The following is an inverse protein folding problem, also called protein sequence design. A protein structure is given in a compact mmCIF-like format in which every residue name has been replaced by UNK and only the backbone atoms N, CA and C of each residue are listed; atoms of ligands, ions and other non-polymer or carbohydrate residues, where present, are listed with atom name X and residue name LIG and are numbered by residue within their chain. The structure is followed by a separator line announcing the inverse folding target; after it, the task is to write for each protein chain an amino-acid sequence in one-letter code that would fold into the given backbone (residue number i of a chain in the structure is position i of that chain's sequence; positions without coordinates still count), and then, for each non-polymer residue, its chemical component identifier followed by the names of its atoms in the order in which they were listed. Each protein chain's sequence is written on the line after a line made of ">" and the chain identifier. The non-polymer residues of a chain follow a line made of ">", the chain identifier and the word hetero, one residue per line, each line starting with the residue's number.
data_IF_265962539729
#
_entry.id   IF_265962539729
#
_cell.length_a   1.000
_cell.length_b   1.000
_cell.length_c   1.000
_cell.angle_alpha   90.00
_cell.angle_beta   90.00
_cell.angle_gamma   90.00
#
_symmetry.space_group_name_H-M   'P 1'
#
loop_
_entity.id
_entity.type
_entity.pdbx_description
1 polymer ?
#
# COMPACT_ATOMS: atom_id res chain seq x y z
N UNK A 1 7.77 0.35 9.97
CA UNK A 1 8.28 1.47 10.94
C UNK A 1 8.80 2.51 9.67
N UNK A 2 10.01 1.47 9.15
CA UNK A 2 10.87 2.60 8.15
C UNK A 2 10.19 2.85 7.11
N UNK A 3 9.03 1.64 6.60
CA UNK A 3 8.32 1.71 5.19
C UNK A 3 6.93 2.89 5.13
N UNK A 4 6.97 3.58 6.49
CA UNK A 4 5.34 4.28 6.90
C UNK A 4 6.62 6.03 6.86
N UNK A 5 7.16 6.10 6.91
CA UNK A 5 8.05 7.39 7.26
C UNK A 5 8.85 7.41 8.23
N UNK A 6 10.55 7.20 8.00
CA UNK A 6 11.34 7.75 9.34
C UNK A 6 10.88 8.49 10.66
N UNK A 7 10.47 8.34 11.64
CA UNK A 7 10.09 9.02 13.15
C UNK A 7 9.16 9.56 12.80
N UNK A 8 7.79 9.02 11.97
CA UNK A 8 6.48 10.06 11.66
C UNK A 8 5.69 8.57 13.02
N UNK A 9 4.68 8.83 13.42
CA UNK A 9 3.82 7.68 14.56
C UNK A 9 2.99 7.65 13.28
N UNK A 10 1.68 8.54 12.90
CA UNK A 10 1.30 8.71 11.98
C UNK A 10 1.59 7.42 10.64
N UNK A 11 3.38 7.76 10.46
CA UNK A 11 3.64 6.69 9.55
C UNK A 11 3.76 5.52 10.07
N UNK A 12 4.36 4.79 10.79
CA UNK A 12 4.13 3.56 11.72
C UNK A 12 3.12 3.33 11.69
N UNK A 13 1.94 4.09 11.67
CA UNK A 13 0.53 2.94 11.62
C UNK A 13 0.13 2.83 9.99
N UNK A 14 0.46 3.57 9.24
CA UNK A 14 -0.24 3.53 7.70
C UNK A 14 0.61 2.27 7.80
N UNK A 15 2.30 2.15 7.79
CA UNK A 15 3.11 1.13 6.92
C UNK A 15 2.75 0.11 7.85
N UNK A 16 2.48 -0.26 8.92
CA UNK A 16 1.81 -1.17 10.02
C UNK A 16 0.62 -1.70 8.91
N UNK A 17 -0.46 -0.86 8.12
CA UNK A 17 -1.86 -1.63 8.11
C UNK A 17 -1.36 -1.99 6.67
N UNK A 18 -0.52 -1.17 6.03
CA UNK A 18 0.27 -1.74 5.06
C UNK A 18 0.45 -3.24 4.53
N UNK A 19 0.86 -3.51 5.40
CA UNK A 19 2.32 -4.63 5.25
C UNK A 19 1.21 -6.00 5.72
N UNK A 20 -0.14 -4.96 6.89
CA UNK A 20 -1.01 -6.47 7.15
C UNK A 20 -1.81 -6.80 5.89
N UNK A 21 -2.42 -5.15 5.64
CA UNK A 21 -3.83 -5.29 4.80
C UNK A 21 -3.55 -5.49 3.24
N UNK A 22 -2.36 -5.87 3.22
CA UNK A 22 -2.31 -5.56 1.31
C UNK A 22 -2.10 -7.18 1.00
N UNK A 23 -1.08 -8.13 1.80
CA UNK A 23 -1.48 -9.39 1.42
C UNK A 23 -2.98 -9.97 1.72
N UNK A 24 -3.77 -9.90 2.58
CA UNK A 24 -4.87 -10.08 2.65
C UNK A 24 -5.56 -9.42 1.55
N UNK A 25 -5.24 -8.46 1.14
CA UNK A 25 -6.22 -7.73 -0.19
C UNK A 25 -5.61 -8.64 -1.37
N UNK A 26 -4.95 -9.12 -1.67
CA UNK A 26 -4.27 -9.76 -2.75
C UNK A 26 -4.95 -11.12 -2.87
N UNK A 27 -4.92 -11.53 -1.53
CA UNK A 27 -5.22 -13.21 -1.34
C UNK A 27 -7.21 -13.32 -1.66
N UNK A 28 -7.31 -12.17 -1.16
CA UNK A 28 -8.92 -12.18 -1.58
C UNK A 28 -9.06 -12.09 -3.23
N UNK A 29 -8.23 -11.11 -3.86
CA UNK A 29 -8.83 -10.25 -4.95
C UNK A 29 -8.31 -11.43 -5.73
N UNK A 30 -6.61 -11.87 -5.91
CA UNK A 30 -6.14 -12.73 -7.20
C UNK A 30 -7.13 -13.60 -7.57
N UNK A 31 -8.07 -15.08 -6.00
CA UNK A 31 -8.39 -16.18 -6.66
C UNK A 31 -9.92 -15.13 -7.08
N UNK A 32 -10.28 -14.40 -6.85
CA UNK A 32 -11.97 -13.47 -7.13
C UNK A 32 -12.20 -13.58 -8.35
N UNK A 33 -10.43 -12.49 -9.08
CA UNK A 33 -10.56 -12.24 -10.32
C UNK A 33 -9.72 -13.20 -11.44
N UNK A 34 -9.14 -14.13 -10.90
CA UNK A 34 -8.54 -14.87 -11.79
C UNK A 34 -8.82 -16.92 -11.50
N UNK A 35 -9.91 -16.69 -10.88
CA UNK A 35 -10.33 -17.98 -10.10
C UNK A 35 -10.78 -19.35 -11.17
N UNK A 36 -9.94 -19.86 -11.19
CA UNK A 36 -9.85 -21.44 -11.92
C UNK A 36 -8.71 -21.40 -13.45
N UNK A 37 -7.59 -20.34 -13.84
CA UNK A 37 -6.65 -20.26 -14.04
C UNK A 37 -5.41 -20.65 -13.93
N UNK A 38 -5.02 -20.42 -12.87
CA UNK A 38 -4.09 -20.89 -12.01
C UNK A 38 -3.86 -21.75 -10.83
N UNK A 39 -3.04 -22.47 -10.95
CA UNK A 39 -2.31 -23.36 -9.86
C UNK A 39 -2.17 -22.19 -8.60
N UNK A 40 -2.97 -22.98 -7.75
CA UNK A 40 -2.49 -22.79 -6.05
C UNK A 40 -0.84 -21.99 -5.79
N UNK A 41 -0.02 -23.01 -6.51
CA UNK A 41 1.50 -22.31 -5.87
C UNK A 41 1.79 -21.00 -7.17
N UNK A 42 1.27 -21.13 -8.59
CA UNK A 42 1.74 -19.24 -9.53
C UNK A 42 0.50 -18.39 -8.54
N UNK A 43 -0.27 -18.44 -7.85
CA UNK A 43 -0.92 -17.31 -7.30
C UNK A 43 -0.03 -16.97 -6.24
N UNK A 44 0.54 -17.88 -5.36
CA UNK A 44 1.01 -17.41 -4.11
C UNK A 44 2.47 -17.06 -4.47
N UNK A 45 2.90 -17.28 -5.60
CA UNK A 45 3.91 -16.85 -6.04
C UNK A 45 3.61 -15.47 -6.70
N UNK A 46 2.66 -15.66 -7.67
CA UNK A 46 2.94 -13.58 -8.42
C UNK A 46 2.30 -12.58 -6.96
N UNK A 47 1.43 -13.32 -5.98
CA UNK A 47 1.58 -12.43 -4.65
C UNK A 47 2.55 -12.48 -4.10
N UNK A 48 3.45 -13.03 -4.08
CA UNK A 48 4.91 -12.64 -3.36
C UNK A 48 5.35 -11.29 -4.49
N UNK A 49 5.63 -11.82 -5.62
CA UNK A 49 5.86 -10.86 -6.81
C UNK A 49 5.13 -9.27 -6.79
N UNK A 50 4.14 -9.26 -7.07
CA UNK A 50 3.35 -7.88 -6.38
C UNK A 50 3.28 -7.47 -5.33
N UNK A 51 3.61 -8.30 -4.32
CA UNK A 51 3.65 -7.70 -2.64
C UNK A 51 5.15 -6.84 -3.04
N UNK A 52 6.43 -7.10 -3.13
CA UNK A 52 7.49 -6.99 -3.10
C UNK A 52 7.82 -6.05 -4.52
N UNK A 53 6.87 -5.73 -5.28
CA UNK A 53 7.15 -4.76 -6.72
C UNK A 53 6.13 -3.64 -5.62
N UNK A 54 5.27 -3.83 -5.27
CA UNK A 54 4.26 -2.65 -4.48
C UNK A 54 5.12 -2.00 -3.63
N UNK A 55 5.82 -3.07 -2.51
CA UNK A 55 7.17 -2.15 -1.46
C UNK A 55 7.87 -0.87 -2.27
N UNK A 56 8.63 -1.72 -3.68
CA UNK A 56 9.94 -1.07 -4.21
C UNK A 56 9.01 0.19 -4.49
N UNK A 57 7.83 -0.23 -5.03
CA UNK A 57 7.02 1.28 -5.55
C UNK A 57 6.78 2.03 -4.70
N UNK A 58 6.23 1.84 -3.80
CA UNK A 58 5.94 2.75 -2.61
C UNK A 58 7.20 3.55 -2.14
N UNK A 59 8.74 2.85 -2.22
CA UNK A 59 9.96 3.76 -1.52
C UNK A 59 10.13 4.38 -2.68
N UNK A 60 9.84 3.77 -4.03
CA UNK A 60 10.12 4.79 -5.33
C UNK A 60 9.37 6.30 -5.48
N UNK A 61 7.80 6.25 -5.46
CA UNK A 61 7.34 6.67 -5.13
C UNK A 61 7.34 7.99 -4.04
N UNK A 62 7.59 7.79 -2.92
CA UNK A 62 7.62 8.34 -1.76
C UNK A 62 9.09 7.94 -0.96
N UNK A 63 10.09 8.19 -1.58
CA UNK A 63 10.79 7.98 0.37
C UNK A 63 10.50 8.24 1.53
N UNK A 64 9.86 9.44 2.12
CA UNK A 64 9.30 9.69 3.23
C UNK A 64 8.08 8.78 4.07
N UNK A 65 7.64 7.77 2.74
CA UNK A 65 6.59 6.57 3.24
C UNK A 65 5.28 7.53 3.22
N UNK A 66 3.89 6.81 3.07
CA UNK A 66 2.99 6.67 3.60
C UNK A 66 2.45 8.14 4.22
N UNK A 67 3.20 8.35 4.78
CA UNK A 67 2.72 9.55 5.97
C UNK A 67 2.43 10.45 5.26
N UNK A 68 3.75 11.11 3.84
CA UNK A 68 3.81 12.79 3.40
C UNK A 68 2.65 12.70 2.17
N UNK A 69 2.64 11.07 1.52
CA UNK A 69 1.55 10.98 0.76
C UNK A 69 -0.12 11.42 1.60
N UNK A 70 -0.66 10.81 2.47
CA UNK A 70 -1.74 11.06 3.55
C UNK A 70 -1.81 12.49 3.85
N UNK A 71 -0.60 13.30 4.12
CA UNK A 71 -0.41 14.64 4.68
C UNK A 71 -1.16 15.59 3.46
N UNK A 72 -0.23 15.02 2.17
CA UNK A 72 -0.80 16.03 0.79
C UNK A 72 -2.13 15.41 0.80
N UNK A 73 -3.18 14.76 0.52
CA UNK A 73 -4.60 14.20 0.77
C UNK A 73 -5.25 14.63 1.49
N UNK A 74 -4.47 15.15 3.04
CA UNK A 74 -5.49 15.52 3.60
C UNK A 74 -5.26 17.28 3.29
N UNK A 75 -4.49 17.97 2.96
CA UNK A 75 -4.35 19.53 2.53
C UNK A 75 -4.85 19.70 1.45
N UNK A 76 -5.05 18.74 0.16
CA UNK A 76 -5.96 18.91 -0.60
C UNK A 76 -7.31 18.66 -0.22
N UNK A 77 -7.40 17.73 -0.09
CA UNK A 77 -8.46 17.73 0.79
C UNK A 77 -9.32 18.96 1.73
N UNK A 78 -8.83 19.64 2.33
CA UNK A 78 -9.22 21.04 3.26
C UNK A 78 -9.27 21.67 2.23
N UNK A 79 -8.68 21.78 1.35
CA UNK A 79 -8.55 23.09 0.22
C UNK A 79 -10.19 23.00 -0.41
N UNK A 80 -10.38 21.56 -0.28
CA UNK A 80 -11.71 21.08 -0.26
C UNK A 80 -12.87 22.08 0.20
N UNK A 81 -14.17 22.70 0.26
CA UNK A 81 -14.61 23.12 -0.85
C UNK A 81 -14.70 24.51 -1.25
N UNK A 82 -13.66 25.13 -0.67
CA UNK A 82 -13.61 26.86 -0.99
C UNK A 82 -11.83 27.09 -0.99
N UNK A 83 -11.47 27.98 -2.48
CA UNK A 83 -10.40 27.78 -2.76
C UNK A 83 -9.74 29.59 -2.18
N UNK A 84 -10.42 29.70 -1.06
CA UNK A 84 -9.81 31.18 -0.62
C UNK A 84 -9.57 30.60 1.34
#
# INVERSE_FOLDING_TARGET
>A
IIIGGVGSIMGSFLGAAFIVLLPIFLDNVIPHLFGGLFSASFASNLQLIVFGGLIIFFLIVEPHGLARLWQIAKEKLRLWPFPH
#
